data_IF_088869288974
#
_entry.id   IF_088869288974
#
_cell.length_a   1.000
_cell.length_b   1.000
_cell.length_c   1.000
_cell.angle_alpha   90.00
_cell.angle_beta   90.00
_cell.angle_gamma   90.00
#
_symmetry.space_group_name_H-M   'P 1'
#
loop_
_entity.id
_entity.type
_entity.pdbx_description
1 polymer ?
#
# COMPACT_ATOMS: atom_id res chain seq x y z
N UNK A 1 12.37 9.50 -8.26
CA UNK A 1 12.55 8.36 -7.45
C UNK A 1 12.20 7.35 -7.62
N UNK A 2 13.10 6.21 -7.38
CA UNK A 2 13.41 4.62 -7.82
C UNK A 2 11.89 4.51 -6.47
N UNK A 3 10.88 3.19 -7.18
CA UNK A 3 10.10 3.15 -5.99
C UNK A 3 10.42 1.71 -4.85
N UNK A 4 11.43 1.04 -5.39
CA UNK A 4 12.38 0.60 -4.11
C UNK A 4 13.02 1.17 -3.39
N UNK A 5 13.01 2.60 -3.25
CA UNK A 5 13.59 3.43 -2.60
C UNK A 5 12.80 3.82 -1.41
N UNK A 6 11.72 3.89 -2.09
CA UNK A 6 10.60 4.10 -1.11
C UNK A 6 9.94 3.20 -0.41
N UNK A 7 9.98 1.91 -1.04
CA UNK A 7 9.95 0.80 -0.05
C UNK A 7 11.01 0.81 1.15
N UNK A 8 12.30 0.92 0.89
CA UNK A 8 13.05 1.44 1.73
C UNK A 8 13.01 2.32 2.95
N UNK A 9 12.40 3.51 2.39
CA UNK A 9 11.78 4.54 3.10
C UNK A 9 11.32 4.30 4.47
N UNK A 10 9.96 3.78 3.73
CA UNK A 10 8.79 3.24 4.72
C UNK A 10 9.31 2.41 5.79
N UNK A 11 9.97 1.85 5.58
CA UNK A 11 10.26 0.50 6.87
C UNK A 11 11.51 1.16 7.68
N UNK A 12 12.20 2.83 7.97
CA UNK A 12 13.09 3.47 8.38
C UNK A 12 12.00 4.40 9.00
N UNK A 13 11.36 4.97 8.88
CA UNK A 13 10.17 6.42 9.73
C UNK A 13 9.76 5.74 10.75
N UNK A 14 9.41 6.57 11.31
CA UNK A 14 8.06 6.31 12.23
C UNK A 14 7.07 6.88 11.84
N UNK A 15 5.57 6.20 12.00
CA UNK A 15 4.38 6.57 12.10
C UNK A 15 3.95 7.84 11.29
N UNK A 16 3.83 8.75 12.42
CA UNK A 16 4.12 9.86 12.12
C UNK A 16 4.84 11.20 10.90
N UNK A 17 6.12 10.81 10.94
CA UNK A 17 6.75 11.43 10.02
C UNK A 17 6.67 10.66 8.58
N UNK A 18 5.94 9.18 8.44
CA UNK A 18 5.78 8.84 7.16
C UNK A 18 4.44 9.52 6.84
N UNK A 19 3.03 9.50 7.84
CA UNK A 19 1.81 10.87 7.19
C UNK A 19 2.19 12.17 6.98
N UNK A 20 3.40 12.48 7.39
CA UNK A 20 3.71 13.88 7.33
C UNK A 20 4.65 13.82 5.65
N UNK A 21 4.77 12.52 5.16
CA UNK A 21 5.81 12.52 4.21
C UNK A 21 4.59 12.46 2.70
N UNK A 22 3.47 11.21 3.28
CA UNK A 22 2.63 11.23 2.15
C UNK A 22 2.56 11.76 1.37
N UNK A 23 2.25 12.73 1.20
CA UNK A 23 1.61 14.37 0.40
C UNK A 23 2.75 14.41 -0.88
N UNK A 24 4.51 14.14 -0.53
CA UNK A 24 5.01 14.35 -0.99
C UNK A 24 5.51 13.41 -2.23
N UNK A 25 5.64 12.24 -1.85
CA UNK A 25 5.53 11.08 -2.86
C UNK A 25 4.09 9.93 -3.43
N UNK A 26 3.04 10.24 -3.00
CA UNK A 26 1.56 9.65 -3.31
C UNK A 26 1.23 9.71 -4.83
N UNK A 27 1.55 11.46 -5.17
CA UNK A 27 1.07 11.86 -6.21
C UNK A 27 1.92 10.49 -7.58
N UNK A 28 3.50 10.73 -7.35
CA UNK A 28 4.16 10.13 -8.08
C UNK A 28 4.16 8.43 -7.68
N UNK A 29 3.50 7.98 -7.11
CA UNK A 29 3.06 6.67 -6.91
C UNK A 29 2.05 6.29 -7.78
N UNK A 30 0.88 7.14 -7.54
CA UNK A 30 -0.68 6.79 -8.36
C UNK A 30 0.08 6.93 -9.61
N UNK A 31 0.48 7.60 -10.42
CA UNK A 31 1.10 7.99 -11.46
C UNK A 31 1.61 6.51 -12.00
N UNK A 32 2.35 6.16 -11.02
CA UNK A 32 3.55 4.96 -11.00
C UNK A 32 2.40 3.77 -10.99
N UNK A 33 1.16 3.79 -10.93
CA UNK A 33 0.39 2.94 -10.88
C UNK A 33 -0.46 2.69 -11.90
N UNK A 34 -0.43 3.61 -12.90
CA UNK A 34 -0.90 3.32 -14.21
C UNK A 34 0.05 3.52 -14.99
N UNK A 35 1.52 2.94 -14.68
CA UNK A 35 2.58 2.42 -15.65
C UNK A 35 1.86 1.04 -16.89
N UNK A 36 2.35 1.35 -18.13
CA UNK A 36 2.27 0.28 -18.96
C UNK A 36 3.08 -1.17 -18.37
N UNK A 37 4.02 -0.95 -17.27
CA UNK A 37 5.19 -2.15 -17.43
C UNK A 37 4.42 -2.83 -15.98
N UNK A 38 4.21 -3.74 -16.28
CA UNK A 38 3.53 -4.91 -14.88
C UNK A 38 4.34 -4.66 -14.09
N UNK A 39 5.65 -4.79 -13.92
CA UNK A 39 7.05 -5.05 -13.25
C UNK A 39 6.66 -3.74 -12.17
N UNK A 40 6.56 -2.43 -12.47
CA UNK A 40 6.75 -1.03 -11.76
C UNK A 40 4.97 -0.93 -11.43
N UNK A 41 4.08 -1.59 -12.33
CA UNK A 41 2.69 -1.63 -11.41
C UNK A 41 2.74 -2.05 -9.79
N UNK A 42 3.31 -3.58 -10.00
CA UNK A 42 3.62 -4.32 -9.15
C UNK A 42 3.94 -3.82 -7.84
N UNK A 43 4.85 -3.36 -8.27
CA UNK A 43 5.86 -2.83 -6.60
C UNK A 43 5.42 -1.52 -6.44
N UNK A 44 4.62 -1.17 -7.06
CA UNK A 44 3.40 0.36 -6.60
C UNK A 44 2.61 -0.84 -5.42
N UNK A 45 1.79 -1.72 -6.08
CA UNK A 45 0.98 -1.96 -5.43
C UNK A 45 1.59 -2.99 -3.79
N UNK A 46 2.84 -3.63 -4.02
CA UNK A 46 3.67 -3.99 -2.69
C UNK A 46 3.63 -2.55 -1.80
N UNK A 47 3.89 -1.51 -2.32
CA UNK A 47 4.69 -0.35 -1.39
C UNK A 47 3.49 0.09 -0.57
N UNK A 48 2.53 0.35 -1.52
CA UNK A 48 1.07 0.57 -0.98
C UNK A 48 0.31 0.09 -0.01
N UNK A 49 0.74 -1.55 -0.47
CA UNK A 49 0.17 -2.48 1.10
C UNK A 49 0.96 -2.40 1.94
N UNK A 50 2.31 -2.33 1.77
CA UNK A 50 3.24 -2.21 3.42
C UNK A 50 3.27 -1.36 3.78
N UNK A 51 3.03 0.05 3.27
CA UNK A 51 2.02 1.20 4.06
C UNK A 51 0.59 1.16 4.71
N UNK A 52 -0.07 0.31 4.01
CA UNK A 52 -1.30 0.44 4.79
C UNK A 52 -1.58 -0.94 6.07
N UNK A 53 -0.81 -1.87 5.71
CA UNK A 53 0.45 -2.64 6.72
C UNK A 53 0.71 -1.80 8.03
N UNK A 54 1.18 -0.89 7.62
CA UNK A 54 1.66 -0.29 8.77
C UNK A 54 0.92 1.14 9.63
N UNK A 55 0.16 1.84 8.69
CA UNK A 55 -1.26 2.66 9.26
C UNK A 55 -2.53 2.49 9.17
N UNK A 56 -2.65 0.97 9.16
CA UNK A 56 -3.82 0.41 8.79
C UNK A 56 -4.99 1.46 8.23
N UNK A 57 -6.70 1.56 8.86
CA UNK A 57 -7.40 1.83 8.47
C UNK A 57 -6.85 3.80 8.14
N UNK A 58 -6.02 4.04 8.98
CA UNK A 58 -5.92 5.45 8.83
C UNK A 58 -5.24 5.89 7.41
N UNK A 59 -4.61 5.07 6.50
CA UNK A 59 -4.04 5.32 5.28
C UNK A 59 -5.48 5.45 4.25
N UNK A 60 -6.91 4.97 4.47
CA UNK A 60 -7.28 4.87 3.51
C UNK A 60 -7.83 6.20 2.26
N UNK A 61 -7.80 7.31 3.63
CA UNK A 61 -8.15 8.55 3.49
C UNK A 61 -7.45 9.33 2.13
N UNK A 62 -6.37 8.71 2.00
CA UNK A 62 -4.91 9.14 1.72
C UNK A 62 -4.93 8.24 -0.23
N UNK A 63 -5.58 7.47 -0.08
CA UNK A 63 -6.18 6.53 -1.17
C UNK A 63 -6.96 6.97 -2.30
N UNK A 64 -7.72 8.22 -2.06
CA UNK A 64 -8.44 8.67 -2.86
C UNK A 64 -8.28 9.37 -4.59
N UNK A 65 -7.15 9.15 -4.30
CA UNK A 65 -6.18 9.48 -5.93
C UNK A 65 -6.29 8.17 -6.99
N UNK A 66 -6.68 7.14 -6.61
CA UNK A 66 -6.67 6.18 -7.02
C UNK A 66 -7.88 5.67 -7.24
N UNK A 67 -8.27 4.89 -8.81
CA UNK A 67 -9.39 4.13 -9.39
C UNK A 67 -10.22 3.26 -8.30
N UNK A 68 -11.88 3.19 -8.38
CA UNK A 68 -12.23 2.32 -7.52
C UNK A 68 -11.35 0.87 -7.69
N UNK A 69 -11.44 0.64 -9.04
CA UNK A 69 -10.39 -0.59 -9.48
C UNK A 69 -8.88 -0.67 -8.59
N UNK A 70 -7.91 -0.32 -8.58
CA UNK A 70 -7.10 0.39 -7.94
C UNK A 70 -7.21 0.39 -6.37
N UNK A 71 -8.37 1.08 -6.33
CA UNK A 71 -8.21 1.22 -4.83
C UNK A 71 -8.75 -0.16 -4.10
N UNK A 72 -9.83 -1.10 -4.76
CA UNK A 72 -10.17 -2.25 -4.39
C UNK A 72 -9.25 -3.32 -4.46
N UNK A 73 -8.25 -3.29 -5.52
CA UNK A 73 -6.72 -4.56 -5.24
C UNK A 73 -5.94 -4.29 -4.41
N UNK A 74 -5.64 -2.64 -4.02
CA UNK A 74 -4.86 -2.19 -2.73
C UNK A 74 -5.24 -2.98 -1.45
N UNK A 75 -6.51 -2.80 -1.00
CA UNK A 75 -7.11 -2.88 0.01
C UNK A 75 -7.67 -4.47 0.02
N UNK A 76 -7.77 -5.13 -1.01
CA UNK A 76 -7.80 -7.03 -0.98
C UNK A 76 -6.44 -7.44 -0.70
N UNK A 77 -5.73 -7.11 -0.90
CA UNK A 77 -4.20 -7.33 -0.82
C UNK A 77 -3.67 -7.11 0.51
N UNK A 78 -4.33 -5.85 1.10
CA UNK A 78 -3.78 -5.42 2.36
C UNK A 78 -4.21 -6.38 3.72
N UNK A 79 -5.82 -6.58 3.57
CA UNK A 79 -6.87 -7.04 4.30
C UNK A 79 -5.88 -8.58 4.15
N UNK A 80 -5.84 -9.32 3.22
CA UNK A 80 -4.83 -10.69 2.98
C UNK A 80 -3.69 -11.22 3.50
N UNK A 81 -3.39 -9.60 3.58
CA UNK A 81 -1.44 -10.07 4.41
C UNK A 81 -1.98 -9.74 5.74
N UNK A 82 -3.10 -8.39 6.36
CA UNK A 82 -2.93 -8.52 7.92
C UNK A 82 -3.86 -9.50 8.09
N UNK A 83 -5.28 -9.94 7.95
CA UNK A 83 -5.23 -11.34 8.18
C UNK A 83 -4.39 -12.73 8.36
N UNK A 84 -3.50 -13.09 7.36
CA UNK A 84 -2.26 -13.65 7.36
C UNK A 84 -1.21 -13.36 8.60
N UNK A 85 -1.03 -12.16 8.72
CA UNK A 85 0.05 -11.82 9.79
C UNK A 85 -0.75 -12.30 11.41
N UNK A 86 -1.96 -12.24 11.80
CA UNK A 86 -2.61 -12.25 12.52
C UNK A 86 -3.17 -13.48 13.27
N UNK A 87 -3.07 -13.95 12.47
CA UNK A 87 -2.86 -15.69 13.04
C UNK A 87 -4.02 -16.46 13.63
N UNK A 88 -5.40 -16.26 12.94
CA UNK A 88 -6.40 -16.58 13.74
C UNK A 88 -6.37 -17.95 12.00
N UNK A 89 -6.32 -19.47 11.99
CA UNK A 89 -7.04 -20.49 11.42
C UNK A 89 -8.21 -20.01 10.87
N UNK A 90 -8.65 -20.00 9.54
CA UNK A 90 -9.97 -19.73 8.99
C UNK A 90 -10.20 -21.51 8.90
N UNK A 91 -11.13 -21.56 9.95
CA UNK A 91 -12.03 -22.80 9.20
C UNK A 91 -12.50 -22.73 7.86
N UNK A 92 -12.18 -23.53 7.07
CA UNK A 92 -12.77 -23.59 6.01
C UNK A 92 -14.21 -24.83 5.83
N UNK A 93 -15.39 -23.73 6.55
CA UNK A 93 -16.68 -24.84 6.20
C UNK A 93 -17.49 -23.67 6.50
N UNK A 94 -18.57 -23.32 5.56
CA UNK A 94 -19.40 -23.66 4.75
C UNK A 94 -20.15 -22.88 4.21
#
# INVERSE_FOLDING_TARGET
MCINCLTKLVGRLSQEELVAQLPSFLPALFDAFSNQSPDIRKTVVFCLVDIYIMLGKAFVPYLEGLSSTQLRLVTIYANRISQARSGAPIDANQ
#
